data_IF_656460598840
#
_entry.id   IF_656460598840
#
_cell.length_a   1.000
_cell.length_b   1.000
_cell.length_c   1.000
_cell.angle_alpha   90.00
_cell.angle_beta   90.00
_cell.angle_gamma   90.00
#
_symmetry.space_group_name_H-M   'P 1'
#
loop_
_entity.id
_entity.type
_entity.pdbx_description
1 polymer ?
#
# COMPACT_ATOMS: atom_id res chain seq x y z
N UNK A 1 -12.78 -38.04 12.06
CA UNK A 1 -12.55 -38.68 10.68
C UNK A 1 -11.74 -39.84 11.12
N UNK A 2 -10.40 -39.66 11.61
CA UNK A 2 -9.07 -40.53 11.57
C UNK A 2 -9.58 -42.45 12.37
N UNK A 3 -10.25 -42.38 13.42
CA UNK A 3 -10.94 -43.29 14.34
C UNK A 3 -11.89 -44.19 12.79
N UNK A 4 -12.74 -43.29 12.37
CA UNK A 4 -13.58 -43.92 10.96
C UNK A 4 -13.24 -44.60 10.16
N UNK A 5 -11.73 -43.91 9.43
CA UNK A 5 -10.83 -44.44 8.24
C UNK A 5 -10.11 -45.72 8.63
N UNK A 6 -9.30 -45.50 10.33
CA UNK A 6 -9.25 -46.69 10.92
C UNK A 6 -10.23 -47.32 10.96
N UNK A 7 -11.13 -47.28 11.34
CA UNK A 7 -12.24 -48.93 11.43
C UNK A 7 -12.37 -49.14 10.25
N UNK A 8 -12.52 -48.95 8.87
CA UNK A 8 -13.15 -48.41 7.79
C UNK A 8 -11.56 -49.90 7.26
N UNK A 9 -10.69 -49.61 7.78
CA UNK A 9 -9.67 -50.32 7.20
C UNK A 9 -9.50 -51.36 7.92
N UNK A 10 -9.86 -52.11 9.36
CA UNK A 10 -10.08 -52.84 9.98
C UNK A 10 -10.76 -54.14 9.51
N UNK A 11 -11.84 -53.07 8.78
CA UNK A 11 -12.96 -54.23 7.73
C UNK A 11 -12.54 -55.22 6.62
N UNK A 12 -11.09 -54.59 6.13
CA UNK A 12 -10.49 -55.59 4.96
C UNK A 12 -9.38 -56.25 6.07
N UNK A 13 -9.93 -57.57 6.00
CA UNK A 13 -9.15 -58.59 7.15
C UNK A 13 -7.82 -58.86 6.60
N UNK A 14 -7.82 -59.31 4.97
CA UNK A 14 -5.98 -59.37 4.28
C UNK A 14 -5.49 -58.65 4.80
N UNK A 15 -5.43 -57.25 4.78
CA UNK A 15 -4.72 -56.25 4.91
C UNK A 15 -4.29 -55.66 6.40
N UNK A 16 -5.18 -56.27 7.34
CA UNK A 16 -5.18 -56.05 8.90
C UNK A 16 -3.83 -56.55 9.54
N UNK A 17 -4.02 -58.60 8.70
CA UNK A 17 -3.19 -59.28 9.44
C UNK A 17 -2.16 -59.42 8.91
N UNK A 18 -1.07 -58.59 8.44
CA UNK A 18 0.07 -58.17 8.35
C UNK A 18 0.81 -58.02 9.26
N UNK A 19 2.00 -59.19 10.05
CA UNK A 19 2.48 -58.68 11.06
C UNK A 19 2.73 -57.71 12.35
N UNK A 20 3.19 -56.44 11.22
CA UNK A 20 3.88 -55.30 12.01
C UNK A 20 2.38 -55.06 11.99
N UNK A 21 1.36 -55.01 11.64
CA UNK A 21 0.11 -53.76 11.65
C UNK A 21 -1.36 -54.55 12.58
N UNK A 22 -0.85 -55.59 13.01
CA UNK A 22 -1.49 -56.32 14.27
C UNK A 22 -2.00 -55.03 15.37
N UNK A 23 -0.24 -55.06 16.04
CA UNK A 23 0.06 -54.33 17.12
C UNK A 23 -0.24 -53.09 16.90
N UNK A 24 0.65 -52.59 15.99
CA UNK A 24 0.66 -50.77 15.54
C UNK A 24 -1.06 -50.21 15.25
N UNK A 25 -1.56 -50.47 14.93
CA UNK A 25 -2.83 -50.31 14.60
C UNK A 25 -3.99 -50.13 15.92
N UNK A 26 -4.03 -51.28 16.50
CA UNK A 26 -4.55 -50.70 18.05
C UNK A 26 -4.21 -49.92 18.79
N UNK A 27 -2.26 -50.13 19.32
CA UNK A 27 -1.89 -49.46 20.03
C UNK A 27 -2.01 -48.10 19.90
N UNK A 28 -1.93 -47.68 18.31
CA UNK A 28 -2.25 -46.40 18.09
C UNK A 28 -3.19 -45.38 18.13
N UNK A 29 -4.60 -46.13 17.81
CA UNK A 29 -5.93 -45.66 18.06
C UNK A 29 -5.89 -45.35 19.80
N UNK A 30 -5.52 -46.75 20.83
CA UNK A 30 -5.29 -46.47 21.87
C UNK A 30 -4.60 -45.00 22.42
N UNK A 31 -3.28 -44.76 21.84
CA UNK A 31 -2.98 -43.52 22.18
C UNK A 31 -3.04 -42.64 21.31
N UNK A 32 -4.22 -42.62 20.25
CA UNK A 32 -4.52 -41.59 20.12
C UNK A 32 -6.22 -41.13 20.84
N UNK A 33 -6.60 -41.94 21.44
CA UNK A 33 -7.57 -41.76 21.91
C UNK A 33 -7.52 -41.29 23.73
N UNK A 34 -6.32 -41.94 24.31
CA UNK A 34 -6.15 -41.41 25.16
C UNK A 34 -5.47 -40.06 25.35
N UNK A 35 -5.02 -39.43 24.52
CA UNK A 35 -4.26 -38.27 24.27
C UNK A 35 -5.25 -37.31 23.21
N UNK A 36 -6.33 -37.87 23.34
CA UNK A 36 -7.20 -36.64 22.31
C UNK A 36 -7.48 -35.60 23.13
N UNK A 37 -7.96 -35.71 24.20
CA UNK A 37 -8.48 -34.34 24.56
C UNK A 37 -7.04 -33.41 24.99
N UNK A 38 -5.77 -33.88 25.32
CA UNK A 38 -4.51 -33.20 24.83
C UNK A 38 -4.30 -32.19 23.92
N UNK A 39 -4.57 -33.63 22.50
CA UNK A 39 -4.38 -32.89 21.56
C UNK A 39 -5.17 -31.87 21.26
N UNK A 40 -6.70 -32.29 21.45
CA UNK A 40 -7.85 -30.82 21.18
C UNK A 40 -7.13 -29.71 21.55
N UNK A 41 -6.69 -29.72 22.84
CA UNK A 41 -6.53 -28.82 23.80
C UNK A 41 -5.47 -28.10 23.07
N UNK A 42 -4.37 -28.98 22.67
CA UNK A 42 -3.32 -28.28 22.41
C UNK A 42 -3.52 -27.23 20.76
N UNK A 43 -4.04 -27.89 19.85
CA UNK A 43 -4.60 -27.47 18.17
C UNK A 43 -5.50 -26.28 18.62
N UNK A 44 -6.22 -26.08 19.66
CA UNK A 44 -7.55 -25.37 20.39
C UNK A 44 -6.18 -23.29 21.05
N UNK A 45 -5.19 -24.19 21.81
CA UNK A 45 -4.57 -22.68 21.98
C UNK A 45 -3.74 -22.82 21.05
N UNK A 46 -3.27 -23.40 20.18
CA UNK A 46 -2.34 -22.99 18.90
C UNK A 46 -3.03 -22.39 17.75
N UNK A 47 -4.62 -22.58 17.58
CA UNK A 47 -5.23 -21.77 16.71
C UNK A 47 -5.53 -20.75 17.53
N UNK A 48 -5.63 -20.43 18.59
CA UNK A 48 -5.66 -19.56 19.46
C UNK A 48 -4.77 -18.27 19.43
N UNK A 49 -3.64 -18.75 19.99
CA UNK A 49 -2.39 -18.17 19.73
C UNK A 49 -2.06 -17.22 18.41
N UNK A 50 -2.11 -18.53 16.84
CA UNK A 50 -1.70 -17.48 15.84
C UNK A 50 -3.24 -16.78 15.48
N UNK A 51 -4.31 -16.78 15.82
CA UNK A 51 -5.55 -16.07 15.49
C UNK A 51 -5.45 -14.81 16.03
N UNK A 52 -4.64 -14.46 17.44
CA UNK A 52 -4.38 -13.03 18.42
C UNK A 52 -3.33 -12.93 17.62
N UNK A 53 -2.20 -13.72 17.21
CA UNK A 53 -0.75 -13.17 16.90
C UNK A 53 -1.00 -12.27 15.63
N UNK A 54 -1.82 -12.80 14.44
CA UNK A 54 -2.28 -12.79 13.11
C UNK A 54 -3.19 -11.08 13.09
N UNK A 55 -4.15 -10.89 13.96
CA UNK A 55 -4.60 -10.35 14.44
C UNK A 55 -3.96 -9.46 15.07
N UNK A 56 -3.16 -9.13 15.58
CA UNK A 56 -1.98 -8.03 16.47
C UNK A 56 -0.97 -7.60 15.23
N UNK A 57 -0.25 -8.47 14.33
CA UNK A 57 0.42 -7.83 13.38
C UNK A 57 0.14 -7.23 12.23
N UNK A 58 -1.72 -7.34 11.75
CA UNK A 58 -2.72 -6.55 11.39
C UNK A 58 -2.71 -5.35 11.80
N UNK A 59 -3.21 -5.40 13.37
CA UNK A 59 -3.07 -3.64 13.89
C UNK A 59 -1.93 -2.97 13.63
N UNK A 60 -1.22 -3.49 14.22
CA UNK A 60 0.60 -2.88 14.04
C UNK A 60 0.82 -2.49 13.27
N UNK A 61 1.37 -3.56 11.89
CA UNK A 61 1.69 -3.01 10.33
C UNK A 61 0.86 -2.48 9.31
N UNK A 62 -0.30 -2.37 9.89
CA UNK A 62 -1.27 -1.80 8.61
C UNK A 62 -0.83 -0.51 8.91
N UNK A 63 -1.20 0.03 10.15
CA UNK A 63 -1.17 1.47 10.33
C UNK A 63 0.21 2.11 9.86
N UNK A 64 1.17 1.34 10.72
CA UNK A 64 2.65 2.01 10.20
C UNK A 64 2.83 1.59 8.92
N UNK A 65 2.11 1.06 7.81
CA UNK A 65 2.55 0.90 6.65
C UNK A 65 1.94 2.04 5.52
N UNK A 66 0.42 2.55 6.24
CA UNK A 66 -0.41 3.30 5.64
C UNK A 66 0.35 4.77 6.11
N UNK A 67 0.90 5.29 7.18
CA UNK A 67 1.37 6.38 7.76
C UNK A 67 2.38 6.58 6.72
N UNK A 68 3.23 6.06 6.34
CA UNK A 68 4.34 6.23 5.84
C UNK A 68 3.89 7.04 4.17
N UNK A 69 2.96 6.12 3.71
CA UNK A 69 2.00 6.24 2.12
C UNK A 69 1.16 7.60 2.51
N UNK A 70 0.39 7.93 3.26
CA UNK A 70 -0.80 8.89 3.60
C UNK A 70 0.91 10.33 4.02
N UNK A 71 1.39 9.99 4.70
CA UNK A 71 1.89 11.29 5.60
C UNK A 71 3.47 10.81 5.40
N UNK A 72 4.13 11.27 3.99
CA UNK A 72 5.71 10.18 4.11
C UNK A 72 6.59 12.04 4.58
N UNK A 73 6.28 12.90 5.39
CA UNK A 73 7.18 13.61 5.90
C UNK A 73 6.46 14.29 7.02
N UNK A 74 7.53 14.45 7.80
CA UNK A 74 6.74 14.87 9.16
C UNK A 74 5.72 15.99 9.57
N UNK A 75 6.50 17.45 8.34
CA UNK A 75 5.52 18.55 7.99
C UNK A 75 5.49 18.59 6.87
N UNK A 76 4.02 18.77 5.92
CA UNK A 76 3.94 19.67 4.66
C UNK A 76 3.00 20.21 4.78
N UNK A 77 3.23 21.41 3.92
CA UNK A 77 2.34 22.35 3.87
C UNK A 77 2.13 23.47 2.49
N UNK A 78 1.24 24.00 2.04
CA UNK A 78 1.21 24.26 0.88
C UNK A 78 1.59 25.81 1.04
N UNK A 79 2.53 26.63 0.00
CA UNK A 79 3.02 27.84 0.31
C UNK A 79 2.03 28.88 -0.66
N UNK A 80 1.33 29.76 -0.05
CA UNK A 80 0.97 30.53 -1.20
C UNK A 80 1.51 32.02 -1.39
N UNK A 81 3.14 31.98 -0.56
CA UNK A 81 3.78 33.02 -0.34
C UNK A 81 5.24 32.39 0.04
N UNK A 82 6.05 33.09 -0.75
CA UNK A 82 7.77 32.63 -0.10
C UNK A 82 7.80 33.05 1.28
N UNK A 83 7.22 33.84 2.22
CA UNK A 83 7.58 35.18 3.11
C UNK A 83 7.17 33.87 4.31
N UNK A 84 5.92 32.59 3.62
CA UNK A 84 5.40 31.83 4.56
C UNK A 84 6.42 30.74 5.11
N UNK A 85 7.80 30.70 4.40
CA UNK A 85 8.61 29.62 4.34
C UNK A 85 9.28 30.40 5.72
N UNK A 86 9.82 31.53 5.61
CA UNK A 86 10.49 32.21 6.75
C UNK A 86 10.01 32.11 8.06
N UNK A 87 8.39 32.11 7.88
CA UNK A 87 7.66 32.03 9.25
C UNK A 87 7.82 30.47 9.93
N UNK A 88 7.40 29.59 8.85
CA UNK A 88 7.55 28.07 8.89
C UNK A 88 9.40 27.70 9.85
N UNK A 89 10.44 28.55 9.40
CA UNK A 89 11.76 27.92 9.74
C UNK A 89 11.91 28.73 11.02
N UNK A 90 11.19 30.10 10.95
CA UNK A 90 11.10 30.63 12.49
C UNK A 90 10.91 29.64 13.80
N UNK A 91 9.36 29.58 13.30
CA UNK A 91 8.68 28.35 14.01
C UNK A 91 9.64 27.13 14.90
N UNK A 92 9.78 26.31 13.45
CA UNK A 92 10.98 24.93 13.76
C UNK A 92 12.06 25.57 14.59
N UNK A 93 12.93 26.88 13.92
CA UNK A 93 14.03 26.88 15.14
C UNK A 93 13.42 27.42 16.39
N UNK A 94 12.53 27.57 16.49
CA UNK A 94 12.03 27.80 18.25
C UNK A 94 11.85 26.73 19.18
N UNK A 95 10.41 25.27 18.18
CA UNK A 95 10.35 24.84 19.06
C UNK A 95 10.94 23.40 19.07
N UNK A 96 11.88 23.21 18.07
CA UNK A 96 13.04 22.14 17.59
C UNK A 96 14.24 22.92 17.58
N UNK A 97 15.10 23.17 18.71
CA UNK A 97 16.68 24.11 18.09
C UNK A 97 17.22 23.10 18.17
N UNK A 98 17.29 21.76 18.47
CA UNK A 98 18.33 21.06 18.26
C UNK A 98 18.30 19.90 17.53
N UNK A 99 16.86 20.51 16.76
CA UNK A 99 16.69 19.17 15.14
C UNK A 99 17.56 19.51 14.41
N UNK A 100 18.10 18.59 13.68
CA UNK A 100 18.48 18.79 12.51
C UNK A 100 17.21 18.73 11.32
N UNK A 101 16.47 19.66 10.43
CA UNK A 101 15.51 19.82 9.87
C UNK A 101 15.88 20.14 8.40
N UNK A 102 15.41 19.20 7.54
CA UNK A 102 15.61 19.41 6.08
C UNK A 102 14.02 19.99 5.59
N UNK A 103 14.82 21.18 4.90
CA UNK A 103 13.35 22.04 3.98
C UNK A 103 13.37 21.23 2.59
N UNK A 104 12.38 20.71 2.09
CA UNK A 104 12.43 20.56 0.35
C UNK A 104 11.39 21.00 -0.15
N UNK A 105 11.12 21.80 -0.97
CA UNK A 105 10.40 22.71 -1.85
C UNK A 105 9.95 22.31 -3.36
N UNK A 106 8.55 21.83 -3.84
CA UNK A 106 8.68 21.49 -5.18
C UNK A 106 7.35 22.14 -5.27
N UNK A 107 7.28 22.36 -6.97
CA UNK A 107 6.34 22.72 -7.55
C UNK A 107 5.16 21.46 -7.82
N UNK A 108 4.22 22.11 -7.82
CA UNK A 108 2.86 20.83 -8.49
C UNK A 108 2.02 21.41 -9.65
N UNK A 109 1.72 21.11 -10.73
CA UNK A 109 1.26 21.55 -11.45
C UNK A 109 0.05 21.06 -11.79
N UNK A 110 -0.98 21.79 -12.07
CA UNK A 110 -1.93 20.91 -12.44
C UNK A 110 -2.20 21.10 -13.98
N UNK A 111 -2.42 19.58 -14.41
CA UNK A 111 -2.95 19.96 -15.95
C UNK A 111 -3.86 18.56 -16.02
N UNK A 112 -4.92 19.68 -16.88
CA UNK A 112 -6.44 19.21 -17.51
C UNK A 112 -5.92 17.73 -18.42
N UNK A 113 -7.02 16.78 -18.69
CA UNK A 113 -7.06 15.96 -19.66
C UNK A 113 -7.95 15.56 -20.22
N UNK A 114 -7.66 15.94 -21.79
CA UNK A 114 -8.75 15.43 -22.72
C UNK A 114 -9.35 13.93 -22.69
N UNK A 115 -8.66 13.19 -22.29
CA UNK A 115 -8.81 12.03 -21.88
C UNK A 115 -10.34 11.67 -21.24
N UNK A 116 -11.17 10.01 -22.28
CA UNK A 116 -12.36 10.03 -22.02
C UNK A 116 -12.74 9.38 -20.99
N UNK A 117 -11.51 8.68 -20.55
CA UNK A 117 -11.13 7.57 -18.97
C UNK A 117 -10.30 8.29 -18.55
N UNK A 118 -10.12 9.01 -17.24
CA UNK A 118 -9.00 9.06 -16.14
C UNK A 118 -8.95 7.29 -15.36
N UNK A 119 -8.35 7.46 -14.64
CA UNK A 119 -7.72 6.56 -13.70
C UNK A 119 -8.52 6.52 -12.78
N UNK A 120 -9.25 6.18 -12.01
CA UNK A 120 -10.32 6.45 -10.72
C UNK A 120 -9.91 7.71 -9.78
N UNK A 121 -8.67 7.48 -9.35
CA UNK A 121 -8.33 8.62 -8.56
C UNK A 121 -8.16 9.87 -9.29
N UNK A 122 -8.22 10.15 -10.51
CA UNK A 122 -8.10 11.22 -11.15
C UNK A 122 -9.55 11.88 -12.13
N UNK A 123 -10.22 10.91 -11.68
CA UNK A 123 -11.61 10.86 -12.81
C UNK A 123 -12.61 12.26 -11.42
N UNK A 124 -13.37 12.84 -12.33
CA UNK A 124 -14.83 13.70 -11.23
C UNK A 124 -15.59 12.41 -10.36
N UNK A 125 -15.66 13.47 -9.07
CA UNK A 125 -16.28 12.77 -8.41
C UNK A 125 -15.46 11.98 -7.37
N UNK A 126 -14.36 11.83 -7.50
CA UNK A 126 -13.48 10.70 -6.31
C UNK A 126 -12.66 11.25 -5.19
N UNK A 127 -13.58 12.50 -4.85
CA UNK A 127 -13.50 12.99 -2.91
C UNK A 127 -14.39 12.54 -2.56
N UNK A 128 -14.37 11.52 -1.75
CA UNK A 128 -15.58 11.13 -0.56
C UNK A 128 -15.18 12.13 0.18
N UNK A 129 -15.79 13.69 0.22
CA UNK A 129 -15.76 14.01 1.34
C UNK A 129 -17.46 13.84 2.44
N UNK A 130 -17.02 13.99 3.62
CA UNK A 130 -17.94 13.85 4.35
C UNK A 130 -19.14 14.77 4.43
N UNK A 131 -20.45 13.96 4.46
CA UNK A 131 -21.68 14.92 3.91
C UNK A 131 -22.33 16.27 4.38
N UNK A 132 -21.04 16.78 4.91
CA UNK A 132 -21.48 18.20 5.88
C UNK A 132 -20.76 19.16 5.11
N UNK A 133 -19.41 19.32 4.35
CA UNK A 133 -18.50 19.80 3.73
C UNK A 133 -18.77 19.94 2.41
N UNK A 134 -19.10 20.92 1.23
CA UNK A 134 -19.37 21.57 0.46
C UNK A 134 -18.23 20.72 -0.45
N UNK A 135 -18.92 19.93 -1.72
CA UNK A 135 -18.36 19.20 -2.68
C UNK A 135 -17.26 19.84 -3.19
N UNK A 136 -15.81 19.62 -3.32
CA UNK A 136 -14.49 20.10 -3.71
C UNK A 136 -15.01 19.14 -5.03
N UNK A 137 -15.54 20.20 -5.51
CA UNK A 137 -15.84 19.55 -7.61
C UNK A 137 -14.13 19.85 -7.87
N UNK A 138 -14.01 18.66 -7.73
CA UNK A 138 -12.10 18.68 -8.52
C UNK A 138 -12.41 18.94 -10.09
N UNK A 139 -11.72 19.31 -10.72
CA UNK A 139 -11.76 19.38 -12.04
C UNK A 139 -10.93 17.90 -12.76
N UNK A 140 -11.27 17.43 -13.77
CA UNK A 140 -10.76 16.40 -14.31
C UNK A 140 -9.30 16.37 -14.77
N UNK A 141 -7.95 15.51 -14.27
CA UNK A 141 -6.88 15.90 -14.43
C UNK A 141 -5.98 15.49 -13.76
N UNK A 142 -4.59 15.83 -13.86
CA UNK A 142 -3.76 15.24 -13.03
C UNK A 142 -2.82 16.54 -12.16
N UNK A 143 -2.53 16.26 -10.94
CA UNK A 143 -1.25 16.61 -10.66
C UNK A 143 0.05 16.30 -11.08
N UNK A 144 1.04 17.07 -11.32
CA UNK A 144 2.42 16.78 -12.18
C UNK A 144 3.42 17.41 -10.77
N UNK A 145 4.49 16.66 -10.95
CA UNK A 145 6.04 17.23 -10.61
C UNK A 145 6.47 16.67 -11.33
N UNK A 146 7.93 17.76 -11.24
CA UNK A 146 9.42 16.91 -12.32
C UNK A 146 9.83 15.89 -11.51
N UNK A 147 10.41 14.81 -12.62
CA UNK A 147 11.73 13.68 -12.20
C UNK A 147 12.01 14.24 -11.23
N UNK A 148 12.68 15.38 -11.07
CA UNK A 148 14.01 15.93 -10.15
C UNK A 148 13.48 15.93 -9.01
N UNK A 149 12.06 16.78 -8.79
CA UNK A 149 11.47 16.90 -7.55
C UNK A 149 11.04 15.62 -6.71
N UNK A 150 10.86 14.99 -7.34
CA UNK A 150 10.15 13.51 -7.30
C UNK A 150 11.36 12.39 -6.59
N UNK A 151 12.66 12.87 -7.16
CA UNK A 151 13.91 11.51 -6.55
C UNK A 151 14.43 12.58 -5.94
N UNK A 152 14.39 14.01 -5.52
CA UNK A 152 14.35 14.90 -4.29
C UNK A 152 13.95 14.76 -2.94
N UNK A 153 12.42 14.38 -3.19
CA UNK A 153 11.90 14.30 -2.12
C UNK A 153 11.91 12.90 -1.86
N UNK A 154 12.05 11.92 -2.52
CA UNK A 154 12.10 10.50 -2.48
C UNK A 154 13.37 10.49 -1.36
N UNK A 155 14.77 10.82 -1.81
CA UNK A 155 15.98 11.20 -0.95
C UNK A 155 15.93 11.60 -0.03
N UNK A 156 15.22 13.11 0.49
CA UNK A 156 14.71 13.66 1.56
C UNK A 156 14.59 13.07 2.20
N UNK A 157 13.19 12.20 2.65
CA UNK A 157 12.40 10.84 3.10
C UNK A 157 13.40 9.33 3.22
N UNK A 158 14.72 9.59 2.96
CA UNK A 158 15.15 8.39 3.23
C UNK A 158 14.75 6.93 2.26
N UNK A 159 14.08 7.43 1.17
CA UNK A 159 13.99 6.39 0.12
C UNK A 159 14.48 5.86 -1.02
N UNK A 160 15.80 5.59 -0.53
CA UNK A 160 16.76 4.98 -1.56
C UNK A 160 16.13 4.17 -2.44
N UNK A 161 16.16 3.18 -1.99
CA UNK A 161 15.71 1.67 -2.38
C UNK A 161 14.09 2.19 -3.15
N UNK A 162 13.79 2.95 -3.59
CA UNK A 162 12.40 3.78 -4.53
C UNK A 162 13.16 3.78 -5.50
N UNK A 163 13.99 4.81 -5.22
CA UNK A 163 14.76 5.82 -6.44
C UNK A 163 15.53 4.55 -7.01
N UNK A 164 16.77 3.42 -6.56
CA UNK A 164 17.12 2.29 -7.17
C UNK A 164 15.85 1.52 -8.21
N UNK A 165 15.02 1.82 -7.80
CA UNK A 165 13.75 0.96 -8.81
C UNK A 165 12.79 1.82 -10.02
N UNK A 166 13.40 2.73 -9.90
CA UNK A 166 13.05 3.57 -10.84
C UNK A 166 13.57 3.65 -12.41
N UNK A 167 12.46 3.92 -12.99
CA UNK A 167 13.22 3.58 -14.61
C UNK A 167 13.60 4.78 -14.91
N UNK A 168 14.51 4.80 -15.78
CA UNK A 168 14.64 6.00 -16.94
C UNK A 168 13.57 6.79 -17.57
N UNK A 169 13.19 7.77 -17.83
CA UNK A 169 11.88 8.50 -18.33
C UNK A 169 12.85 9.51 -19.61
N UNK A 170 11.98 9.49 -20.33
CA UNK A 170 11.67 9.73 -22.09
C UNK A 170 10.82 11.41 -21.33
N UNK A 171 10.75 11.82 -22.24
CA UNK A 171 9.77 13.27 -22.55
C UNK A 171 8.60 13.20 -22.47
N UNK A 172 8.28 12.06 -23.14
CA UNK A 172 7.31 11.49 -23.67
C UNK A 172 6.65 10.28 -22.58
N UNK A 173 7.32 10.28 -21.34
CA UNK A 173 6.96 9.20 -20.31
C UNK A 173 6.77 9.46 -18.88
N UNK A 174 6.10 8.72 -18.71
CA UNK A 174 5.38 8.91 -17.29
C UNK A 174 5.49 8.28 -15.74
N UNK A 175 5.41 8.46 -15.12
CA UNK A 175 5.08 7.92 -13.66
C UNK A 175 3.55 7.74 -13.30
N UNK A 176 3.33 7.14 -12.83
CA UNK A 176 1.80 7.09 -12.44
C UNK A 176 1.87 6.73 -10.85
N UNK A 177 1.87 7.89 -9.50
CA UNK A 177 2.01 7.18 -8.47
C UNK A 177 0.45 7.38 -8.02
N UNK A 178 -0.33 6.04 -7.49
CA UNK A 178 -1.56 6.21 -6.86
C UNK A 178 -1.22 5.75 -5.52
N UNK A 179 -2.51 6.75 -5.15
CA UNK A 179 -2.20 6.71 -3.51
C UNK A 179 -2.34 5.35 -2.68
N UNK A 180 -3.57 4.76 -3.19
CA UNK A 180 -3.71 3.58 -2.75
C UNK A 180 -4.10 2.35 -3.87
N UNK A 181 -3.84 1.21 -3.77
CA UNK A 181 -4.30 0.24 -4.72
C UNK A 181 -5.79 0.25 -4.94
N UNK A 182 -6.35 0.35 -6.09
CA UNK A 182 -7.47 0.43 -6.74
C UNK A 182 -7.85 -0.88 -6.70
N UNK A 183 -8.90 -1.46 -6.16
CA UNK A 183 -9.50 -2.53 -6.87
C UNK A 183 -9.81 -2.93 -7.91
N UNK A 184 -9.75 -2.34 -8.42
CA UNK A 184 -10.30 -2.48 -10.22
C UNK A 184 -9.01 -2.33 -10.75
N UNK A 185 -7.80 -3.11 -10.63
CA UNK A 185 -6.46 -3.42 -11.54
C UNK A 185 -6.50 -3.40 -12.96
N UNK A 186 -6.94 -2.07 -12.97
CA UNK A 186 -6.54 -1.68 -14.70
C UNK A 186 -5.17 -1.90 -14.76
N UNK A 187 -4.50 -2.74 -15.90
CA UNK A 187 -3.16 -2.00 -16.38
C UNK A 187 -2.96 -0.88 -16.91
N UNK A 188 -2.80 0.30 -16.00
CA UNK A 188 -2.28 2.13 -16.48
C UNK A 188 -1.00 1.79 -16.96
N UNK A 189 -0.52 1.10 -16.95
CA UNK A 189 1.31 1.02 -17.82
C UNK A 189 0.55 0.76 -19.23
N UNK A 190 1.41 2.07 -19.91
CA UNK A 190 1.44 1.43 -21.47
C UNK A 190 0.25 2.47 -21.86
N UNK A 191 -0.69 3.08 -21.21
CA UNK A 191 -1.33 3.90 -21.70
C UNK A 191 -1.35 5.05 -21.66
N UNK A 192 -1.58 5.69 -22.85
CA UNK A 192 -1.36 7.10 -22.94
C UNK A 192 -2.76 8.35 -22.28
N UNK A 193 -2.04 9.46 -21.81
CA UNK A 193 -3.20 10.11 -21.38
C UNK A 193 -2.59 11.73 -21.94
N UNK A 194 -3.73 12.39 -22.67
CA UNK A 194 -3.20 13.60 -23.37
C UNK A 194 -3.61 14.44 -21.93
N UNK A 195 -2.28 15.53 -22.07
CA UNK A 195 -2.40 16.73 -20.98
C UNK A 195 -2.23 17.94 -21.59
N UNK A 196 -3.58 18.72 -21.22
CA UNK A 196 -3.32 19.86 -21.34
C UNK A 196 -2.43 21.04 -20.99
N UNK A 197 -1.79 21.45 -21.39
CA UNK A 197 -0.09 22.55 -20.89
C UNK A 197 -0.01 23.67 -21.82
N UNK A 198 -0.29 24.88 -21.06
CA UNK A 198 -0.21 26.03 -21.75
C UNK A 198 -1.03 26.05 -23.55
N UNK A 199 -1.93 25.04 -23.34
CA UNK A 199 -2.57 25.49 -24.37
C UNK A 199 -2.70 24.24 -25.59
N UNK A 200 -1.11 23.62 -25.38
CA UNK A 200 -1.03 22.77 -26.31
C UNK A 200 -1.26 21.27 -25.47
N UNK A 201 -1.60 20.21 -25.91
CA UNK A 201 -2.04 18.75 -25.48
C UNK A 201 -0.83 17.97 -25.77
N UNK A 202 -0.17 17.52 -25.04
CA UNK A 202 0.75 16.94 -24.76
C UNK A 202 0.48 15.39 -24.33
N UNK A 203 0.80 14.22 -25.08
CA UNK A 203 0.82 13.13 -24.60
C UNK A 203 2.13 12.06 -23.89
N UNK A 204 1.40 11.97 -22.62
CA UNK A 204 1.88 10.96 -21.77
C UNK A 204 1.61 9.48 -21.80
N UNK A 205 3.12 8.64 -21.76
CA UNK A 205 2.63 7.66 -21.76
C UNK A 205 3.18 6.66 -20.76
N UNK A 206 2.34 6.43 -20.06
CA UNK A 206 2.53 5.50 -18.29
C UNK A 206 3.79 4.46 -18.51
N UNK A 207 5.01 4.64 -18.05
CA UNK A 207 5.40 3.31 -18.19
C UNK A 207 5.83 2.96 -16.94
N UNK A 208 5.66 3.03 -15.65
CA UNK A 208 5.39 2.46 -14.30
C UNK A 208 4.08 3.14 -13.43
N UNK A 209 3.46 2.15 -12.93
CA UNK A 209 2.40 2.56 -11.84
C UNK A 209 3.48 2.79 -10.13
N UNK A 210 3.57 3.08 -9.54
CA UNK A 210 3.66 3.39 -8.02
C UNK A 210 2.79 3.24 -6.91
N UNK A 211 3.19 2.82 -5.76
CA UNK A 211 2.30 3.64 -4.73
C UNK A 211 3.15 4.73 -3.77
N UNK A 212 4.49 4.58 -4.12
CA UNK A 212 5.86 5.58 -3.70
C UNK A 212 5.09 7.24 -3.78
N UNK A 213 4.20 7.59 -2.86
CA UNK A 213 3.89 8.97 -3.33
C UNK A 213 4.41 9.60 -2.69
N UNK A 214 5.25 10.82 -2.95
CA UNK A 214 6.27 11.77 -2.56
C UNK A 214 5.78 12.54 -1.44
N UNK A 215 4.31 13.00 -1.50
CA UNK A 215 3.52 13.72 -0.74
C UNK A 215 2.36 13.45 -0.26
N UNK A 216 2.18 14.15 0.85
CA UNK A 216 0.79 13.53 1.88
C UNK A 216 -0.59 13.75 1.27
N UNK A 217 -1.35 12.88 1.12
CA UNK A 217 -2.40 12.94 0.90
C UNK A 217 -3.62 14.13 0.89
N UNK A 218 -3.48 14.66 1.90
CA UNK A 218 -3.69 16.27 1.79
C UNK A 218 -3.48 17.23 1.12
N UNK A 219 -1.89 16.70 0.38
CA UNK A 219 -1.65 18.01 -0.10
C UNK A 219 -1.60 17.32 -1.98
N UNK A 220 -1.90 15.95 -1.90
CA UNK A 220 -1.85 15.35 -3.40
C UNK A 220 -2.87 14.31 -3.10
N UNK A 221 -3.35 13.66 -4.07
CA UNK A 221 -3.95 12.41 -4.11
C UNK A 221 -3.58 10.88 -5.06
N UNK A 222 -2.61 11.87 -5.99
CA UNK A 222 -1.97 11.25 -6.44
C UNK A 222 -1.14 12.13 -7.95
N UNK A 223 0.00 11.95 -8.32
CA UNK A 223 0.85 12.97 -8.99
C UNK A 223 1.38 11.96 -9.95
N UNK A 224 1.40 12.51 -10.92
CA UNK A 224 1.94 12.38 -12.54
C UNK A 224 3.52 12.30 -12.81
N UNK A 225 4.68 11.79 -12.68
CA UNK A 225 5.74 12.52 -12.80
C UNK A 225 6.31 12.55 -14.20
#
# INVERSE_FOLDING_TARGET
>A
FLPYVMKKRKGKKLAFYTETRIITIPNFIYRIRSNAKTLILLTLLSAAVLTVSSVMALTVYYPIAAVSRIAPSEIEFRMEDETQLDTVKRIVSRYAPDETVTFTQTEIYKAASSASVLPVEYGVGSAQGDAQNEKIVREPGFECISFTDYVTLLRAQGRENVIDSLPGLTDEECILVKYQPSGEDRPETGKSYPLIIGGDEVPLTVKKVTLDNPLSFANSIGTLI
#
